data_IF_980259514072
#
_entry.id   IF_980259514072
#
_cell.length_a   1.000
_cell.length_b   1.000
_cell.length_c   1.000
_cell.angle_alpha   90.00
_cell.angle_beta   90.00
_cell.angle_gamma   90.00
#
_symmetry.space_group_name_H-M   'P 1'
#
loop_
_entity.id
_entity.type
_entity.pdbx_description
1 polymer ?
#
# COMPACT_ATOMS: atom_id res chain seq x y z
N UNK A 1 13.94 -22.15 -7.63
CA UNK A 1 14.76 -21.66 -7.02
C UNK A 1 16.04 -21.73 -8.50
N UNK A 2 16.52 -23.26 -8.44
CA UNK A 2 17.53 -23.76 -9.72
C UNK A 2 17.05 -23.07 -11.23
N UNK A 3 15.80 -23.36 -11.38
CA UNK A 3 15.10 -22.73 -12.38
C UNK A 3 15.24 -21.55 -12.86
N UNK A 4 15.37 -20.58 -11.83
CA UNK A 4 15.18 -19.34 -12.07
C UNK A 4 16.88 -18.59 -12.34
N UNK A 5 17.43 -19.46 -11.33
CA UNK A 5 19.41 -19.62 -11.19
C UNK A 5 19.62 -19.66 -12.79
N UNK A 6 19.23 -21.05 -13.25
CA UNK A 6 19.50 -21.06 -14.68
C UNK A 6 19.24 -19.98 -15.52
N UNK A 7 17.89 -19.49 -15.75
CA UNK A 7 17.53 -18.36 -16.08
C UNK A 7 18.28 -17.16 -16.40
N UNK A 8 18.64 -16.91 -14.87
CA UNK A 8 19.14 -15.75 -14.35
C UNK A 8 20.72 -15.54 -15.28
N UNK A 9 21.64 -16.65 -15.15
CA UNK A 9 23.03 -17.35 -15.58
C UNK A 9 22.72 -17.14 -17.17
N UNK A 10 22.13 -17.72 -17.94
CA UNK A 10 22.01 -17.66 -19.57
C UNK A 10 21.53 -16.13 -19.79
N UNK A 11 20.64 -15.57 -19.29
CA UNK A 11 20.86 -13.80 -19.89
C UNK A 11 21.90 -12.97 -19.14
N UNK A 12 22.03 -12.77 -18.28
CA UNK A 12 22.99 -12.11 -17.29
C UNK A 12 24.14 -12.64 -17.08
N UNK A 13 24.93 -13.55 -17.16
CA UNK A 13 25.91 -14.07 -16.89
C UNK A 13 26.53 -13.92 -15.41
N UNK A 14 27.85 -13.89 -15.19
CA UNK A 14 28.15 -14.13 -14.13
C UNK A 14 26.95 -12.61 -12.85
N UNK A 15 26.75 -11.67 -13.56
CA UNK A 15 25.82 -10.78 -13.18
C UNK A 15 24.20 -11.56 -12.56
N UNK A 16 23.97 -12.77 -13.20
CA UNK A 16 22.74 -13.46 -13.16
C UNK A 16 23.00 -14.03 -11.77
N UNK A 17 24.27 -14.46 -10.95
CA UNK A 17 24.46 -14.82 -9.88
C UNK A 17 23.90 -14.46 -8.59
N UNK A 18 24.51 -12.71 -8.70
CA UNK A 18 23.93 -11.86 -7.57
C UNK A 18 22.67 -11.57 -7.84
N UNK A 19 21.69 -11.10 -8.96
CA UNK A 19 20.19 -11.42 -9.67
C UNK A 19 19.98 -12.47 -8.49
N UNK A 20 20.01 -13.84 -8.99
CA UNK A 20 19.20 -14.75 -8.44
C UNK A 20 19.57 -15.16 -6.74
N UNK A 21 20.64 -14.73 -6.62
CA UNK A 21 21.21 -14.57 -4.84
C UNK A 21 19.86 -13.52 -4.51
N UNK A 22 20.16 -12.26 -4.61
CA UNK A 22 19.00 -11.22 -4.15
C UNK A 22 17.77 -11.36 -4.10
N UNK A 23 17.39 -12.14 -5.40
CA UNK A 23 15.89 -12.41 -5.48
C UNK A 23 15.56 -13.68 -4.45
N UNK A 24 16.66 -14.18 -4.45
CA UNK A 24 16.39 -15.65 -3.52
C UNK A 24 16.59 -15.08 -1.73
N UNK A 25 17.29 -14.17 -1.76
CA UNK A 25 17.06 -14.04 -0.21
C UNK A 25 16.12 -13.00 0.15
N UNK A 26 15.41 -12.05 -0.87
CA UNK A 26 14.01 -11.52 -0.97
C UNK A 26 12.83 -12.65 -0.82
N UNK A 27 13.04 -13.62 -0.99
CA UNK A 27 11.72 -14.28 -0.62
C UNK A 27 12.15 -15.46 0.09
N UNK A 28 12.98 -15.74 0.57
CA UNK A 28 13.28 -16.54 2.21
C UNK A 28 12.73 -15.67 3.59
N UNK A 29 13.64 -14.35 3.38
CA UNK A 29 13.03 -13.65 4.88
C UNK A 29 11.62 -13.28 4.95
N UNK A 30 10.71 -13.12 4.48
CA UNK A 30 8.99 -13.14 3.86
C UNK A 30 8.59 -14.70 4.26
N UNK A 31 9.52 -15.61 4.08
CA UNK A 31 8.57 -16.96 4.09
C UNK A 31 9.15 -17.66 5.25
N UNK A 32 10.26 -17.18 6.07
CA UNK A 32 10.78 -17.88 7.38
C UNK A 32 9.99 -16.78 8.44
N UNK A 33 9.07 -15.38 8.24
CA UNK A 33 8.68 -14.65 9.29
C UNK A 33 7.07 -15.16 9.01
N UNK A 34 6.45 -15.51 7.62
CA UNK A 34 5.48 -16.12 7.57
C UNK A 34 5.09 -17.14 8.74
N UNK A 35 5.88 -18.29 8.63
CA UNK A 35 6.01 -19.69 9.12
C UNK A 35 6.42 -19.29 10.48
N UNK A 36 7.20 -18.33 11.08
CA UNK A 36 6.92 -18.03 12.55
C UNK A 36 6.04 -17.27 12.64
N UNK A 37 5.61 -16.88 12.03
CA UNK A 37 3.63 -16.02 12.42
C UNK A 37 2.59 -16.59 12.28
N UNK A 38 2.54 -17.58 11.81
CA UNK A 38 1.52 -18.78 11.33
C UNK A 38 1.55 -19.88 12.20
N UNK A 39 1.90 -20.26 12.99
CA UNK A 39 1.72 -21.57 14.01
C UNK A 39 1.94 -22.65 12.85
N UNK A 40 2.81 -22.78 12.05
CA UNK A 40 2.50 -23.98 11.51
C UNK A 40 1.90 -24.22 9.77
N UNK A 41 1.03 -23.17 9.86
CA UNK A 41 0.23 -23.00 8.54
C UNK A 41 0.74 -23.24 7.50
N UNK A 42 0.75 -23.56 6.48
CA UNK A 42 1.17 -24.03 5.27
C UNK A 42 0.55 -23.02 3.54
N UNK A 43 -0.50 -23.00 3.93
CA UNK A 43 -1.87 -22.12 2.78
C UNK A 43 -0.97 -20.82 2.53
N UNK A 44 -0.44 -20.15 2.75
CA UNK A 44 -0.03 -18.68 2.98
C UNK A 44 1.57 -18.71 2.13
N UNK A 45 2.38 -19.86 2.55
CA UNK A 45 3.11 -19.78 1.87
C UNK A 45 3.48 -20.47 0.55
N UNK A 46 2.25 -20.90 -0.06
CA UNK A 46 1.96 -21.32 -1.35
C UNK A 46 1.23 -19.64 -2.08
N UNK A 47 0.73 -18.51 -1.30
CA UNK A 47 0.65 -17.64 -1.96
C UNK A 47 2.05 -16.90 -2.18
N UNK A 48 2.52 -16.22 -0.85
CA UNK A 48 4.03 -16.09 -0.94
C UNK A 48 4.87 -16.78 -2.27
N UNK A 49 4.83 -18.14 -2.67
CA UNK A 49 5.72 -18.65 -3.52
C UNK A 49 5.10 -17.65 -4.89
N UNK A 50 4.25 -18.19 -4.76
CA UNK A 50 3.68 -17.62 -6.22
C UNK A 50 3.60 -16.04 -6.80
N UNK A 51 3.77 -15.29 -5.36
CA UNK A 51 3.65 -13.95 -5.53
C UNK A 51 5.16 -13.43 -5.51
N UNK A 52 6.18 -14.29 -5.15
CA UNK A 52 7.15 -13.89 -5.12
C UNK A 52 8.01 -14.69 -6.77
N UNK A 53 7.06 -15.65 -7.24
CA UNK A 53 7.82 -15.55 -8.57
C UNK A 53 7.26 -14.40 -9.44
N UNK A 54 6.06 -14.13 -9.41
CA UNK A 54 5.06 -12.87 -10.45
C UNK A 54 6.35 -12.31 -9.98
N UNK A 55 6.90 -11.24 -8.83
CA UNK A 55 7.82 -10.47 -8.79
C UNK A 55 9.19 -10.57 -9.32
N UNK A 56 9.63 -11.80 -9.31
CA UNK A 56 11.10 -12.04 -10.00
C UNK A 56 10.88 -11.74 -11.59
N UNK A 57 9.79 -12.67 -11.86
CA UNK A 57 9.53 -12.29 -13.52
C UNK A 57 9.65 -10.51 -13.88
N UNK A 58 8.85 -9.78 -12.99
CA UNK A 58 8.56 -8.26 -13.22
C UNK A 58 10.15 -7.85 -12.86
N UNK A 59 10.78 -8.19 -12.07
CA UNK A 59 11.85 -7.29 -11.73
C UNK A 59 13.12 -7.44 -12.80
N UNK A 60 12.96 -9.23 -13.06
CA UNK A 60 13.80 -9.66 -14.10
C UNK A 60 13.67 -8.61 -15.69
N UNK A 61 12.43 -8.66 -15.78
CA UNK A 61 11.84 -8.03 -16.95
C UNK A 61 12.37 -6.44 -17.04
N UNK A 62 12.13 -5.98 -15.69
CA UNK A 62 12.33 -4.27 -15.76
C UNK A 62 13.97 -4.52 -16.06
N UNK A 63 14.55 -4.94 -15.05
CA UNK A 63 16.33 -4.73 -14.95
C UNK A 63 16.42 -5.38 -16.81
N UNK A 64 16.00 -6.57 -17.42
CA UNK A 64 16.71 -6.46 -18.31
C UNK A 64 16.11 -5.47 -19.48
N UNK A 65 15.59 -4.82 -19.80
CA UNK A 65 15.01 -3.33 -20.27
C UNK A 65 15.63 -2.21 -19.76
N UNK A 66 16.47 -2.22 -18.58
CA UNK A 66 17.51 -1.24 -18.11
C UNK A 66 18.53 -1.30 -18.45
N UNK A 67 19.17 -2.46 -19.05
CA UNK A 67 20.61 -2.62 -19.02
C UNK A 67 20.78 -3.20 -20.65
N UNK A 68 20.27 -4.52 -20.75
CA UNK A 68 20.64 -5.29 -21.43
C UNK A 68 20.15 -5.02 -23.30
N UNK A 69 18.65 -5.00 -22.99
CA UNK A 69 18.28 -3.87 -24.28
C UNK A 69 18.54 -2.42 -24.24
N UNK A 70 19.73 -2.03 -23.87
CA UNK A 70 20.08 -0.81 -24.16
C UNK A 70 21.86 -1.08 -24.42
N UNK A 71 22.17 -2.29 -24.08
CA UNK A 71 23.36 -2.02 -23.81
C UNK A 71 24.02 -2.09 -22.81
N UNK A 72 23.71 -1.83 -21.67
CA UNK A 72 24.33 -0.86 -20.57
C UNK A 72 24.51 -2.43 -19.20
N UNK A 73 25.11 -1.62 -17.97
CA UNK A 73 25.28 -2.48 -17.06
C UNK A 73 24.22 -2.68 -16.06
N UNK A 74 24.36 -3.81 -14.76
CA UNK A 74 23.54 -3.49 -13.76
C UNK A 74 24.12 -2.28 -12.83
N UNK A 75 25.00 -1.88 -13.02
CA UNK A 75 25.93 -0.56 -12.48
C UNK A 75 25.43 0.79 -12.89
N UNK A 76 25.55 0.55 -14.01
CA UNK A 76 25.13 1.78 -14.99
C UNK A 76 23.90 1.86 -15.87
N UNK A 77 22.43 1.72 -14.99
CA UNK A 77 21.50 1.34 -15.74
C UNK A 77 20.51 2.38 -16.65
N UNK A 78 20.08 2.40 -17.78
CA UNK A 78 19.14 3.36 -18.22
C UNK A 78 17.84 3.51 -17.83
N UNK A 79 17.43 3.96 -16.83
CA UNK A 79 16.74 5.08 -15.79
C UNK A 79 15.77 6.20 -16.12
N UNK A 80 14.18 5.76 -16.18
CA UNK A 80 13.70 7.09 -16.38
C UNK A 80 12.72 7.35 -15.27
N UNK A 81 12.19 8.77 -15.08
CA UNK A 81 11.13 9.31 -13.86
C UNK A 81 12.08 9.66 -12.76
N UNK A 82 10.74 8.82 -11.50
CA UNK A 82 11.77 8.93 -10.50
C UNK A 82 12.58 7.40 -10.12
N UNK A 83 12.66 6.77 -10.43
CA UNK A 83 13.74 5.90 -10.49
C UNK A 83 15.06 6.20 -10.98
N UNK A 84 15.50 7.18 -11.95
CA UNK A 84 16.61 7.75 -12.16
C UNK A 84 16.86 8.51 -11.28
N UNK A 85 16.11 9.61 -10.98
CA UNK A 85 16.15 10.58 -9.94
C UNK A 85 16.84 9.78 -8.88
N UNK A 86 16.43 8.72 -7.99
CA UNK A 86 16.75 7.83 -6.63
C UNK A 86 17.70 7.26 -6.84
N UNK A 87 18.18 6.98 -8.20
CA UNK A 87 19.88 6.26 -8.57
C UNK A 87 20.88 7.20 -8.24
N UNK A 88 20.51 8.14 -8.91
CA UNK A 88 21.60 9.51 -9.70
C UNK A 88 22.10 10.34 -7.78
N UNK A 89 20.68 10.03 -6.85
CA UNK A 89 21.39 10.51 -5.80
C UNK A 89 22.22 9.76 -5.09
N UNK A 90 21.36 8.39 -5.07
CA UNK A 90 22.56 7.35 -4.27
C UNK A 90 23.49 7.21 -5.15
N UNK A 91 24.28 7.67 -6.34
CA UNK A 91 25.05 7.44 -7.01
C UNK A 91 26.48 8.49 -6.77
N UNK A 92 25.39 9.98 -6.80
CA UNK A 92 26.45 10.78 -6.20
C UNK A 92 26.90 11.03 -4.43
N UNK A 93 26.25 9.97 -3.08
CA UNK A 93 26.19 9.86 -2.27
C UNK A 93 27.35 8.45 -2.15
N UNK A 94 27.49 7.75 -3.17
CA UNK A 94 28.37 6.90 -3.56
C UNK A 94 29.63 7.25 -3.99
N UNK A 95 30.00 8.20 -4.91
CA UNK A 95 31.19 8.86 -5.22
C UNK A 95 31.61 9.93 -4.47
N UNK A 96 30.94 10.31 -3.18
CA UNK A 96 31.11 11.39 -1.87
C UNK A 96 30.94 12.69 -2.27
N UNK A 97 30.24 12.92 -4.03
CA UNK A 97 29.88 14.14 -4.62
C UNK A 97 28.49 14.41 -3.20
N UNK A 98 28.29 15.68 -2.71
CA UNK A 98 27.07 16.52 -2.18
C UNK A 98 26.18 16.41 -3.63
N UNK A 99 24.63 16.03 -3.48
CA UNK A 99 24.18 16.65 -4.53
C UNK A 99 23.53 18.00 -3.82
N UNK A 100 23.15 18.80 -4.79
CA UNK A 100 22.53 20.14 -4.98
C UNK A 100 21.28 20.19 -3.51
N UNK A 101 21.14 21.11 -2.90
CA UNK A 101 20.56 20.91 -1.56
C UNK A 101 18.96 21.18 -1.74
N UNK A 102 18.55 20.57 -3.18
CA UNK A 102 17.17 20.54 -3.76
C UNK A 102 16.61 19.66 -3.61
N UNK A 103 16.92 18.65 -3.35
CA UNK A 103 16.76 17.17 -3.12
C UNK A 103 16.23 16.59 -1.64
N UNK A 104 14.83 16.45 -1.93
CA UNK A 104 13.84 16.17 -0.49
C UNK A 104 13.64 15.15 0.11
N UNK A 105 14.60 13.75 -0.34
CA UNK A 105 13.69 12.38 -0.89
C UNK A 105 15.28 11.62 -0.16
N UNK A 106 15.94 11.86 0.66
CA UNK A 106 17.14 11.68 1.37
C UNK A 106 17.32 10.22 1.77
N UNK A 107 16.49 9.32 2.12
CA UNK A 107 15.60 8.23 3.02
C UNK A 107 15.92 6.76 2.18
N UNK A 108 15.16 7.43 0.73
CA UNK A 108 15.43 6.23 -0.06
C UNK A 108 16.50 6.12 -0.63
N UNK A 109 17.75 6.83 -1.79
CA UNK A 109 18.69 6.84 -1.69
C UNK A 109 19.68 6.40 -0.47
N UNK A 110 19.37 7.15 0.39
CA UNK A 110 20.51 6.34 1.29
C UNK A 110 20.16 4.70 1.95
N UNK A 111 19.23 4.16 1.80
CA UNK A 111 18.52 2.84 1.29
C UNK A 111 19.37 2.34 0.25
N UNK A 112 19.36 2.62 -0.72
CA UNK A 112 20.04 2.23 -2.07
C UNK A 112 21.38 2.29 -1.91
N UNK A 113 22.49 3.44 -1.64
CA UNK A 113 23.36 3.43 -1.10
C UNK A 113 24.15 2.26 -0.16
N UNK A 114 23.20 1.87 1.03
CA UNK A 114 23.64 1.28 1.77
C UNK A 114 23.41 -0.02 1.64
N UNK A 115 22.61 -0.89 0.38
CA UNK A 115 22.83 -1.54 0.01
C UNK A 115 23.45 -1.91 -1.06
N UNK A 116 24.40 -0.96 -1.48
CA UNK A 116 25.60 -0.76 -2.39
C UNK A 116 26.61 -1.12 -1.78
N UNK A 117 26.68 -0.11 -0.75
CA UNK A 117 28.09 -0.08 0.21
C UNK A 117 28.58 -1.47 1.09
N UNK A 118 27.37 -2.55 1.25
CA UNK A 118 27.32 -3.89 2.03
C UNK A 118 27.67 -5.06 0.69
N UNK A 119 27.00 -4.92 -0.51
CA UNK A 119 26.38 -6.01 -1.71
C UNK A 119 27.38 -5.56 -3.01
N UNK A 120 27.82 -4.61 -3.17
CA UNK A 120 28.58 -3.80 -4.20
C UNK A 120 27.54 -2.91 -4.98
N UNK A 121 28.02 -2.36 -6.35
CA UNK A 121 27.49 -1.64 -6.97
C UNK A 121 26.83 -1.85 -8.03
N UNK A 122 25.48 -1.76 -7.76
CA UNK A 122 24.36 -2.85 -8.57
C UNK A 122 22.93 -2.58 -7.76
N UNK A 123 22.02 -2.44 -9.53
CA UNK A 123 20.89 -2.31 -8.98
C UNK A 123 19.76 -3.18 -8.62
N UNK A 124 20.29 -4.56 -8.71
CA UNK A 124 19.53 -5.47 -8.07
C UNK A 124 19.10 -5.61 -6.45
N UNK A 125 20.45 -5.07 -6.14
CA UNK A 125 19.97 -5.32 -4.55
C UNK A 125 19.07 -4.34 -3.94
N UNK A 126 18.29 -3.03 -4.14
CA UNK A 126 17.64 -2.35 -3.82
C UNK A 126 16.46 -2.78 -4.31
N UNK A 127 15.98 -3.23 -5.85
CA UNK A 127 15.37 -4.35 -6.33
C UNK A 127 14.60 -5.14 -5.21
N UNK A 128 15.97 -5.65 -4.95
CA UNK A 128 15.72 -7.23 -4.27
C UNK A 128 15.65 -7.06 -2.88
N UNK A 129 15.76 -5.83 -2.01
CA UNK A 129 14.92 -5.07 -0.86
C UNK A 129 13.55 -4.63 -1.27
N UNK A 130 12.86 -4.07 -2.30
CA UNK A 130 11.29 -3.65 -2.06
C UNK A 130 11.07 -4.73 -2.81
N UNK A 131 11.25 -6.06 -3.75
CA UNK A 131 10.70 -7.04 -3.60
C UNK A 131 10.37 -8.03 -2.23
N UNK A 132 11.29 -7.77 -1.57
CA UNK A 132 11.63 -8.41 -0.15
C UNK A 132 10.59 -7.66 1.09
N UNK A 133 10.34 -6.43 0.84
CA UNK A 133 9.25 -5.35 1.51
C UNK A 133 7.95 -6.07 1.26
N UNK A 134 7.84 -5.67 -0.08
CA UNK A 134 6.39 -6.01 -0.76
C UNK A 134 5.89 -7.25 -0.60
N UNK A 135 6.70 -7.94 -0.28
CA UNK A 135 6.21 -9.85 0.19
C UNK A 135 6.03 -9.36 1.95
N UNK A 136 6.94 -8.85 2.58
CA UNK A 136 6.49 -8.60 3.92
C UNK A 136 4.99 -8.02 3.82
N UNK A 137 5.17 -7.04 3.27
CA UNK A 137 3.80 -6.27 3.56
C UNK A 137 2.94 -7.31 3.66
N UNK A 138 2.64 -8.22 2.18
CA UNK A 138 1.99 -9.36 2.38
C UNK A 138 1.61 -9.60 3.45
N UNK A 139 2.34 -10.30 4.00
CA UNK A 139 2.75 -11.32 5.27
C UNK A 139 1.94 -10.61 6.67
N UNK A 140 2.24 -9.10 6.32
CA UNK A 140 1.67 -8.13 7.45
C UNK A 140 0.45 -7.81 7.68
N UNK A 141 -0.06 -7.95 6.45
CA UNK A 141 -1.18 -7.43 6.01
C UNK A 141 -2.49 -8.73 6.20
N UNK A 142 -2.05 -9.92 5.76
CA UNK A 142 -2.45 -11.59 6.17
C UNK A 142 -2.62 -11.40 7.98
N UNK A 143 -1.79 -11.18 8.20
CA UNK A 143 -2.00 -11.28 10.04
C UNK A 143 -2.24 -10.37 10.70
N UNK A 144 -2.35 -9.28 10.14
CA UNK A 144 -3.20 -7.97 10.28
C UNK A 144 -4.74 -8.38 10.78
N UNK A 145 -5.31 -8.82 9.16
CA UNK A 145 -6.43 -9.53 9.11
C UNK A 145 -6.66 -10.69 9.86
N UNK A 146 -6.06 -11.24 10.14
CA UNK A 146 -6.14 -13.03 11.12
C UNK A 146 -6.58 -12.51 12.47
N UNK A 147 -5.81 -11.19 12.50
CA UNK A 147 -6.07 -10.45 13.91
C UNK A 147 -7.28 -9.86 14.08
N UNK A 148 -7.47 -8.91 13.43
CA UNK A 148 -8.32 -8.11 13.85
C UNK A 148 -10.00 -8.61 13.37
N UNK A 149 -10.15 -9.82 12.48
CA UNK A 149 -10.95 -10.44 12.52
C UNK A 149 -11.48 -11.73 13.01
N UNK A 150 -10.28 -12.29 14.00
CA UNK A 150 -10.18 -13.25 14.93
C UNK A 150 -12.05 -13.54 15.60
N UNK A 151 -12.30 -14.13 15.56
CA UNK A 151 -13.90 -14.05 16.65
C UNK A 151 -14.63 -13.67 16.18
N UNK A 152 -14.65 -12.40 15.08
CA UNK A 152 -15.49 -11.51 14.13
C UNK A 152 -16.41 -12.26 12.93
N UNK A 153 -15.69 -13.20 12.56
CA UNK A 153 -16.43 -14.48 11.52
C UNK A 153 -15.88 -15.44 12.11
N UNK A 154 -16.62 -16.42 11.34
CA UNK A 154 -16.29 -18.37 11.91
C UNK A 154 -15.34 -18.64 11.10
N UNK A 155 -14.85 -18.21 10.07
CA UNK A 155 -13.61 -18.36 9.62
C UNK A 155 -12.74 -18.57 10.53
N UNK A 156 -11.61 -19.73 10.79
CA UNK A 156 -10.34 -19.74 11.06
C UNK A 156 -9.28 -18.42 11.23
N UNK A 157 -8.69 -18.44 11.89
CA UNK A 157 -7.49 -17.28 11.39
C UNK A 157 -6.52 -17.48 10.31
N UNK A 158 -6.16 -18.72 10.13
CA UNK A 158 -5.30 -18.92 8.86
C UNK A 158 -6.00 -18.70 8.11
N UNK A 159 -7.11 -19.19 7.88
CA UNK A 159 -8.17 -19.07 6.12
C UNK A 159 -8.63 -17.18 6.20
N UNK A 160 -8.68 -16.44 7.04
CA UNK A 160 -8.52 -15.30 7.17
C UNK A 160 -7.24 -14.74 6.78
N UNK A 161 -6.22 -15.03 7.19
CA UNK A 161 -4.67 -14.72 7.38
C UNK A 161 -4.60 -15.07 5.56
N UNK A 162 -4.74 -16.57 5.14
CA UNK A 162 -4.38 -16.66 3.49
C UNK A 162 -5.36 -16.03 2.32
N UNK A 163 -6.96 -15.75 3.10
CA UNK A 163 -7.39 -14.56 2.23
C UNK A 163 -6.99 -13.52 1.48
N UNK A 164 -6.68 -13.14 2.97
CA UNK A 164 -5.97 -11.19 2.83
C UNK A 164 -4.59 -11.12 2.09
N UNK A 165 -3.37 -12.58 2.56
CA UNK A 165 -2.57 -12.55 1.59
C UNK A 165 -2.62 -12.52 0.33
N UNK A 166 -3.43 -13.66 -0.05
CA UNK A 166 -3.59 -14.09 -1.64
C UNK A 166 -4.43 -12.44 -2.58
N UNK A 167 -5.54 -11.67 -1.62
CA UNK A 167 -6.55 -11.04 -2.22
C UNK A 167 -4.86 -9.46 -2.27
N UNK A 168 -4.04 -9.23 -1.18
CA UNK A 168 -3.14 -8.24 -1.27
C UNK A 168 -1.81 -8.91 -2.29
N UNK A 169 -1.92 -9.85 -2.58
CA UNK A 169 -0.85 -10.26 -3.56
C UNK A 169 -1.20 -10.48 -5.50
N UNK A 170 -2.78 -10.36 -5.52
CA UNK A 170 -3.35 -9.67 -6.45
C UNK A 170 -3.65 -8.03 -6.99
N UNK A 171 -3.18 -7.55 -6.06
CA UNK A 171 -3.20 -6.06 -6.15
C UNK A 171 -2.32 -5.69 -7.36
N UNK A 172 -2.42 -5.47 -8.76
CA UNK A 172 -1.19 -5.81 -9.46
C UNK A 172 -0.58 -4.36 -9.52
N UNK A 173 -1.05 -2.81 -9.18
CA UNK A 173 -0.61 -1.74 -9.28
C UNK A 173 0.53 -2.00 -7.75
N UNK A 174 -0.25 -2.34 -7.02
CA UNK A 174 0.73 -2.08 -5.89
C UNK A 174 1.79 -3.46 -5.84
N UNK A 175 1.68 -4.50 -6.58
CA UNK A 175 3.15 -5.40 -6.92
C UNK A 175 3.99 -4.94 -8.14
N UNK A 176 3.01 -3.92 -8.96
CA UNK A 176 4.26 -3.62 -9.51
C UNK A 176 5.21 -2.81 -9.52
N UNK A 177 5.01 -2.17 -8.42
CA UNK A 177 5.68 -0.76 -7.81
C UNK A 177 7.04 -1.53 -7.11
N UNK A 178 7.19 -2.88 -6.86
CA UNK A 178 8.08 -4.09 -6.22
C UNK A 178 8.80 -4.07 -7.37
N UNK A 179 8.70 -3.88 -8.59
CA UNK A 179 9.63 -4.27 -9.25
C UNK A 179 10.55 -3.49 -9.77
N UNK A 180 10.23 -2.01 -9.26
CA UNK A 180 11.21 -0.62 -10.06
C UNK A 180 11.88 -0.30 -8.47
N UNK A 181 12.46 0.63 -9.04
CA UNK A 181 13.66 1.55 -7.91
C UNK A 181 12.38 2.70 -7.75
N UNK A 182 11.51 2.35 -7.03
CA UNK A 182 10.76 3.34 -6.23
C UNK A 182 10.74 3.18 -4.49
N UNK A 183 10.52 4.03 -3.87
CA UNK A 183 10.06 4.45 -2.43
C UNK A 183 8.89 4.16 -1.69
N UNK A 184 8.06 3.41 -2.98
CA UNK A 184 6.72 2.81 -2.54
C UNK A 184 6.71 1.50 -1.45
N UNK A 185 7.11 0.84 -2.06
CA UNK A 185 7.55 -0.65 -1.50
C UNK A 185 7.93 -0.72 0.31
N UNK A 186 8.92 0.74 0.49
CA UNK A 186 9.10 0.85 2.06
C UNK A 186 8.44 1.29 3.31
N UNK A 187 7.32 2.26 1.74
CA UNK A 187 5.90 2.93 2.60
C UNK A 187 4.97 2.09 2.82
N UNK A 188 4.98 1.03 1.99
CA UNK A 188 4.05 -0.25 2.37
C UNK A 188 4.24 -0.99 3.70
N UNK A 189 5.53 -1.42 3.54
CA UNK A 189 6.24 -1.83 4.48
C UNK A 189 5.93 -1.15 5.92
N UNK A 190 6.21 -0.04 5.64
CA UNK A 190 6.16 0.64 6.86
C UNK A 190 4.57 1.15 7.42
N UNK A 191 3.84 1.08 6.81
CA UNK A 191 2.14 1.09 7.12
C UNK A 191 1.47 -0.11 7.62
N UNK A 192 1.65 -0.99 6.68
CA UNK A 192 1.63 -2.57 7.16
C UNK A 192 1.98 -2.80 8.86
N UNK A 193 3.08 -2.65 8.93
CA UNK A 193 3.73 -3.05 10.20
C UNK A 193 3.41 -2.11 11.37
N UNK A 194 3.00 -1.10 10.93
CA UNK A 194 2.17 -0.06 12.38
C UNK A 194 0.88 -0.84 12.72
N UNK A 195 0.33 -0.98 11.35
CA UNK A 195 -1.37 -1.62 11.30
C UNK A 195 -1.10 -2.94 11.81
N UNK A 196 -0.07 -3.85 11.91
CA UNK A 196 0.18 -4.92 12.25
C UNK A 196 0.40 -4.62 14.16
N UNK A 197 1.40 -3.79 14.45
CA UNK A 197 1.62 -3.52 15.40
C UNK A 197 -0.25 -2.95 16.51
N UNK A 198 -0.47 -2.45 15.99
CA UNK A 198 -1.67 -1.61 16.41
C UNK A 198 -2.70 -2.64 16.44
N UNK A 199 -2.90 -3.68 15.70
CA UNK A 199 -3.89 -4.76 15.62
C UNK A 199 -3.45 -5.76 16.95
N UNK A 200 -2.08 -5.70 17.16
CA UNK A 200 -1.11 -6.78 18.02
C UNK A 200 -1.84 -6.27 19.41
N UNK A 201 -1.69 -4.80 19.44
CA UNK A 201 -1.90 -4.37 21.29
C UNK A 201 -3.31 -4.37 21.25
N UNK A 202 -4.47 -4.39 20.10
CA UNK A 202 -5.89 -4.42 20.90
C UNK A 202 -6.36 -5.76 20.96
N UNK A 203 -5.59 -7.06 21.12
CA UNK A 203 -5.13 -8.77 21.23
C UNK A 203 -5.28 -8.74 22.81
N UNK A 204 -4.20 -7.80 23.00
CA UNK A 204 -3.72 -7.75 24.90
C UNK A 204 -4.57 -7.51 25.69
N UNK A 205 -5.02 -8.77 26.38
CA UNK A 205 -5.54 -8.81 27.44
C UNK A 205 -4.74 -8.18 28.92
N UNK A 206 -5.50 -7.86 29.95
CA UNK A 206 -4.10 -6.96 30.92
C UNK A 206 -3.44 -8.04 31.47
N UNK A 207 -3.37 -8.90 31.60
CA UNK A 207 -2.37 -10.47 31.60
C UNK A 207 -0.87 -10.49 31.22
N UNK A 208 -1.29 -9.50 29.63
CA UNK A 208 0.10 -9.94 28.58
C UNK A 208 0.92 -8.79 28.37
N UNK A 209 1.07 -7.76 29.69
CA UNK A 209 2.01 -6.74 29.48
C UNK A 209 3.13 -6.46 29.14
N UNK A 210 4.11 -7.75 29.03
CA UNK A 210 5.26 -7.98 28.18
C UNK A 210 5.32 -8.00 26.81
N UNK A 211 3.94 -7.51 26.29
CA UNK A 211 4.10 -7.94 24.66
C UNK A 211 3.90 -6.93 24.31
N UNK A 212 3.44 -5.37 24.89
CA UNK A 212 2.97 -4.29 24.62
C UNK A 212 4.88 -3.11 23.79
N UNK A 213 5.86 -3.42 24.90
CA UNK A 213 6.86 -3.13 24.56
C UNK A 213 7.17 -3.45 23.21
N UNK A 214 7.04 -4.70 22.83
CA UNK A 214 7.51 -5.54 21.33
C UNK A 214 6.33 -4.61 20.01
N UNK A 215 5.25 -3.96 20.47
CA UNK A 215 4.33 -3.26 19.46
C UNK A 215 4.69 -2.24 19.24
N UNK A 216 5.14 -1.41 20.58
CA UNK A 216 5.74 -0.39 20.46
C UNK A 216 6.88 -0.07 19.95
N UNK A 217 7.72 -0.96 20.11
CA UNK A 217 9.17 -1.00 19.08
C UNK A 217 8.62 -1.38 17.87
N UNK A 218 8.05 -2.04 17.09
CA UNK A 218 7.50 -2.51 16.20
C UNK A 218 6.98 -0.87 15.42
N UNK A 219 5.55 0.00 15.93
CA UNK A 219 5.18 0.90 15.62
C UNK A 219 6.24 2.13 15.61
N UNK A 220 7.55 2.29 16.49
CA UNK A 220 8.57 3.35 16.26
C UNK A 220 9.60 3.05 14.90
N UNK A 221 9.61 1.84 14.90
CA UNK A 221 10.27 1.48 14.03
C UNK A 221 9.82 1.58 12.36
N UNK A 222 8.48 1.29 12.20
CA UNK A 222 7.27 1.96 11.25
C UNK A 222 7.89 3.64 11.12
N UNK A 223 7.62 3.91 12.03
CA UNK A 223 7.41 5.86 12.53
C UNK A 223 8.99 6.39 11.63
N UNK A 224 10.23 5.52 12.27
CA UNK A 224 11.65 6.09 12.33
C UNK A 224 11.97 5.85 10.50
N UNK A 225 11.43 4.87 9.99
CA UNK A 225 11.58 4.41 8.33
C UNK A 225 10.67 5.94 7.96
N UNK A 226 9.38 5.97 8.70
CA UNK A 226 8.67 7.24 7.28
C UNK A 226 9.11 8.92 7.48
N UNK A 227 9.57 8.58 8.93
CA UNK A 227 10.82 9.98 9.28
C UNK A 227 11.79 10.14 8.15
N UNK A 228 12.49 9.42 7.69
CA UNK A 228 13.57 9.98 6.77
C UNK A 228 12.60 9.47 5.04
N UNK A 229 11.96 8.60 4.83
CA UNK A 229 11.79 8.40 3.25
C UNK A 229 10.02 9.16 3.14
N UNK A 230 9.40 9.43 3.98
CA UNK A 230 7.90 10.05 4.06
C UNK A 230 7.66 10.54 4.90
N UNK A 231 7.65 11.86 5.34
CA UNK A 231 7.25 11.94 6.59
C UNK A 231 5.32 12.31 6.43
N UNK A 232 5.36 12.78 5.05
CA UNK A 232 3.77 12.85 5.37
C UNK A 232 2.64 11.55 5.70
N UNK A 233 3.20 10.37 5.91
CA UNK A 233 2.79 9.03 5.80
C UNK A 233 2.69 9.21 7.49
N UNK A 234 3.43 9.65 8.33
CA UNK A 234 3.09 9.54 9.58
C UNK A 234 1.68 10.15 10.32
N UNK A 235 1.47 11.49 9.15
CA UNK A 235 0.12 12.17 9.72
C UNK A 235 -1.20 10.93 9.97
N UNK A 236 -0.95 10.27 8.41
CA UNK A 236 -1.60 9.17 8.39
C UNK A 236 -1.65 8.08 9.67
N UNK A 237 -0.48 7.50 9.75
CA UNK A 237 -0.63 6.71 11.09
C UNK A 237 -0.81 7.49 11.81
N UNK A 238 -0.54 8.75 12.59
CA UNK A 238 -1.90 9.39 13.79
C UNK A 238 -3.15 9.12 13.77
N UNK A 239 -3.95 9.67 12.76
CA UNK A 239 -5.36 9.32 12.35
C UNK A 239 -5.35 8.31 12.85
N UNK A 240 -5.15 7.24 12.20
CA UNK A 240 -5.05 5.40 12.32
C UNK A 240 -5.02 5.26 13.71
N UNK A 241 -3.94 5.64 14.72
CA UNK A 241 -3.69 5.56 16.40
C UNK A 241 -5.37 6.15 16.41
N UNK A 242 -5.37 7.78 16.77
CA UNK A 242 -7.00 8.48 16.78
C UNK A 242 -7.72 7.28 16.77
N UNK A 243 -8.06 7.02 15.46
CA UNK A 243 -9.50 6.16 15.35
C UNK A 243 -9.17 4.67 15.97
N UNK A 244 -7.97 4.52 16.38
CA UNK A 244 -8.40 3.20 16.50
C UNK A 244 -8.50 3.09 18.27
N UNK A 245 -7.95 4.24 18.45
CA UNK A 245 -7.94 3.54 20.26
C UNK A 245 -9.41 5.04 20.76
N UNK A 246 -9.97 5.27 19.72
CA UNK A 246 -11.19 6.41 20.18
C UNK A 246 -11.58 5.74 21.12
N UNK A 247 -12.43 4.28 20.97
CA UNK A 247 -13.04 3.87 22.10
C UNK A 247 -12.91 2.90 23.35
N UNK A 248 -11.71 3.37 23.46
CA UNK A 248 -10.78 2.11 24.36
C UNK A 248 -10.21 3.16 25.46
N UNK A 249 -10.89 3.38 26.49
CA UNK A 249 -10.45 4.15 27.33
C UNK A 249 -8.82 3.67 28.25
N UNK A 250 -9.08 2.65 28.68
CA UNK A 250 -7.97 1.87 29.04
C UNK A 250 -6.65 1.54 28.54
N UNK A 251 -6.64 1.29 26.73
CA UNK A 251 -5.85 1.50 25.91
C UNK A 251 -5.07 3.33 25.62
N UNK A 252 -6.27 4.15 26.33
CA UNK A 252 -5.26 4.98 26.00
C UNK A 252 -3.84 6.28 26.21
N UNK A 253 -3.57 4.99 27.31
CA UNK A 253 -1.88 5.66 27.86
C UNK A 253 -1.04 5.05 26.22
N UNK A 254 -1.60 3.81 25.59
CA UNK A 254 -0.65 3.22 24.89
C UNK A 254 -0.83 4.47 23.38
N UNK A 255 -2.07 4.63 23.44
CA UNK A 255 -2.17 5.89 22.25
C UNK A 255 -1.24 6.96 22.47
N UNK A 256 -1.23 7.43 23.80
CA UNK A 256 -0.47 8.62 23.91
C UNK A 256 0.78 8.34 23.60
N UNK A 257 1.04 7.48 24.10
CA UNK A 257 2.69 6.81 23.51
C UNK A 257 2.89 7.08 22.20
N UNK A 258 2.17 6.32 21.44
CA UNK A 258 2.43 5.91 19.84
C UNK A 258 1.96 7.49 19.29
N UNK A 259 1.40 8.19 20.10
CA UNK A 259 1.10 9.46 19.35
C UNK A 259 2.17 10.66 19.75
N UNK A 260 3.12 10.11 20.58
CA UNK A 260 4.65 10.73 20.92
C UNK A 260 5.39 10.38 19.68
N UNK A 261 5.46 9.15 20.07
CA UNK A 261 6.70 8.49 18.84
C UNK A 261 6.18 9.22 17.77
N UNK A 262 5.03 9.20 17.40
CA UNK A 262 4.71 10.28 15.68
C UNK A 262 5.23 11.30 15.65
N UNK A 263 4.65 11.95 16.67
CA UNK A 263 5.36 13.32 16.97
C UNK A 263 7.12 13.64 16.94
N UNK A 264 7.36 12.81 17.04
CA UNK A 264 9.34 13.20 17.58
C UNK A 264 9.66 12.14 16.16
N UNK A 265 9.13 11.28 15.49
CA UNK A 265 9.05 10.94 14.05
C UNK A 265 9.01 11.96 12.99
N UNK A 266 7.75 13.10 13.06
CA UNK A 266 7.61 14.17 12.22
C UNK A 266 8.57 15.03 12.58
N UNK A 267 8.97 15.42 13.65
CA UNK A 267 9.99 16.31 14.17
C UNK A 267 11.51 16.47 13.71
N UNK A 268 12.03 14.98 13.99
CA UNK A 268 12.78 14.33 13.04
C UNK A 268 13.13 14.15 11.52
N UNK A 269 11.57 14.00 10.87
CA UNK A 269 11.66 14.31 9.49
C UNK A 269 11.79 15.52 8.97
N UNK A 270 10.96 16.69 9.16
CA UNK A 270 10.94 18.00 9.22
C UNK A 270 12.79 18.25 9.48
N UNK A 271 13.50 17.69 10.44
CA UNK A 271 14.64 18.06 10.89
C UNK A 271 15.79 17.73 9.27
N UNK A 272 15.71 16.56 9.32
CA UNK A 272 16.05 16.15 8.17
C UNK A 272 16.05 16.29 7.11
N UNK A 273 14.84 16.99 6.32
CA UNK A 273 14.41 17.38 4.73
C UNK A 273 14.92 18.97 5.15
N UNK A 274 15.52 19.14 5.84
CA UNK A 274 15.88 21.14 5.99
C UNK A 274 14.23 22.25 6.16
N UNK A 275 13.64 21.34 6.82
CA UNK A 275 12.05 22.45 6.79
C UNK A 275 11.30 20.67 6.29
N UNK A 276 9.81 21.28 6.09
CA UNK A 276 8.60 20.42 5.56
C UNK A 276 9.19 19.92 4.23
N UNK A 277 8.93 19.19 4.17
CA UNK A 277 9.15 17.87 2.65
C UNK A 277 8.11 18.80 1.58
N UNK A 278 8.39 18.64 0.18
CA UNK A 278 7.75 19.32 -0.61
C UNK A 278 6.11 18.36 -0.19
N UNK A 279 6.34 17.30 -0.29
CA UNK A 279 4.88 16.22 -0.26
C UNK A 279 3.81 17.25 0.90
N UNK A 280 4.69 17.14 2.32
CA UNK A 280 4.25 18.28 3.44
C UNK A 280 3.64 19.40 3.35
N UNK A 281 4.23 20.06 2.62
CA UNK A 281 4.19 22.01 2.31
C UNK A 281 2.95 21.41 1.12
N UNK A 282 2.96 20.25 0.21
CA UNK A 282 1.99 20.24 -0.37
C UNK A 282 0.49 20.13 -0.36
N UNK A 283 0.46 19.32 1.01
CA UNK A 283 -0.45 18.61 1.10
C UNK A 283 -1.34 19.97 2.72
N UNK A 284 -0.26 20.82 2.62
CA UNK A 284 -0.63 22.03 4.13
C UNK A 284 -0.95 22.75 2.85
N UNK A 285 -0.30 23.73 2.02
CA UNK A 285 -0.88 24.57 1.45
C UNK A 285 -2.25 24.10 0.10
N UNK A 286 -2.30 22.84 0.41
CA UNK A 286 -3.82 22.09 -0.44
C UNK A 286 -4.51 22.84 0.23
N UNK A 287 -4.73 22.53 1.25
CA UNK A 287 -5.63 22.63 2.31
C UNK A 287 -5.85 24.19 2.97
N UNK A 288 -5.38 25.14 2.02
CA UNK A 288 -5.08 26.83 2.07
C UNK A 288 -5.66 27.25 1.13
N UNK A 289 -6.78 28.51 1.21
CA UNK A 289 -6.51 29.48 -0.24
C UNK A 289 -5.30 30.55 -0.59
N UNK A 290 -4.49 30.49 0.06
CA UNK A 290 -3.33 31.33 -0.27
C UNK A 290 -1.76 30.07 -0.95
N UNK A 291 -2.22 29.12 -0.43
CA UNK A 291 -1.45 27.56 -0.89
C UNK A 291 -1.89 27.01 -2.63
N UNK A 292 -3.06 27.35 -2.64
CA UNK A 292 -3.61 27.16 -4.07
C UNK A 292 -3.35 27.84 -5.05
N UNK A 293 -2.65 28.84 -5.31
CA UNK A 293 -2.29 29.90 -6.09
C UNK A 293 -0.64 29.19 -6.37
N UNK A 294 -0.01 28.68 -5.06
CA UNK A 294 1.87 28.24 -5.36
C UNK A 294 0.93 27.12 -6.14
N UNK A 295 0.39 26.09 -5.90
CA UNK A 295 0.25 24.85 -6.33
C UNK A 295 0.11 24.87 -7.75
N UNK A 296 -1.16 25.86 -7.91
CA UNK A 296 -1.38 25.96 -9.42
C UNK A 296 -0.27 26.61 -10.35
N UNK A 297 0.73 27.34 -9.90
CA UNK A 297 1.62 28.22 -10.64
C UNK A 297 2.83 26.29 -10.87
N UNK A 298 3.29 25.84 -9.58
CA UNK A 298 3.71 24.59 -9.88
C UNK A 298 3.28 23.22 -10.69
N UNK A 299 2.10 23.44 -10.84
CA UNK A 299 1.45 22.23 -11.81
C UNK A 299 1.25 22.91 -13.17
N UNK A 300 0.86 23.85 -13.61
CA UNK A 300 0.47 24.47 -14.82
C UNK A 300 1.47 24.07 -15.77
N UNK A 301 2.73 23.72 -15.84
CA UNK A 301 3.70 23.32 -16.74
C UNK A 301 3.71 21.88 -16.47
N UNK A 302 3.10 21.10 -16.07
CA UNK A 302 3.09 19.59 -16.47
C UNK A 302 2.36 18.85 -17.31
N UNK A 303 1.80 19.69 -18.12
CA UNK A 303 1.11 19.23 -19.11
C UNK A 303 -0.83 18.56 -18.49
N UNK A 304 -1.66 17.94 -19.44
CA UNK A 304 -3.14 17.77 -18.87
C UNK A 304 -3.20 17.35 -17.39
N UNK A 305 -2.33 16.63 -17.05
CA UNK A 305 -2.79 16.03 -15.77
C UNK A 305 -2.43 17.29 -14.57
N UNK A 306 -1.49 18.46 -15.01
CA UNK A 306 -1.04 19.34 -14.61
C UNK A 306 -2.27 20.42 -14.42
N UNK A 307 -2.56 20.52 -15.63
CA UNK A 307 -3.71 21.35 -15.69
C UNK A 307 -5.14 20.89 -15.11
N UNK A 308 -5.31 19.95 -14.81
CA UNK A 308 -6.40 19.74 -13.71
C UNK A 308 -6.24 19.54 -12.54
N UNK A 309 -5.00 19.22 -12.52
CA UNK A 309 -4.19 19.60 -10.56
C UNK A 309 -4.39 21.26 -10.66
N UNK A 310 -3.59 21.72 -11.61
CA UNK A 310 -4.01 23.08 -11.38
C UNK A 310 -5.10 24.04 -10.87
N UNK A 311 -6.00 23.54 -11.68
CA UNK A 311 -7.21 23.90 -11.74
C UNK A 311 -8.24 23.39 -10.69
N UNK A 312 -7.96 22.27 -10.07
CA UNK A 312 -8.17 21.64 -8.30
C UNK A 312 -7.76 22.98 -7.41
N UNK A 313 -6.36 22.60 -7.66
CA UNK A 313 -5.54 23.87 -6.56
C UNK A 313 -6.27 25.31 -6.37
N UNK A 314 -6.71 25.77 -7.30
CA UNK A 314 -7.02 27.26 -7.74
C UNK A 314 -8.27 27.05 -7.22
N UNK A 315 -8.64 26.50 -6.81
CA UNK A 315 -10.89 26.38 -6.04
C UNK A 315 -10.54 26.99 -4.85
N UNK A 316 -11.29 27.58 -3.56
CA UNK A 316 -11.22 27.71 -2.75
C UNK A 316 -11.83 26.36 -1.97
N UNK A 317 -11.11 26.22 -1.03
CA UNK A 317 -11.34 25.14 0.07
C UNK A 317 -12.68 24.30 0.25
N UNK A 318 -13.72 25.32 0.40
CA UNK A 318 -14.92 24.79 0.58
C UNK A 318 -15.26 24.01 -0.80
N UNK A 319 -14.67 24.41 -2.15
CA UNK A 319 -15.60 23.62 -3.45
C UNK A 319 -14.42 22.90 -3.22
N UNK A 320 -13.47 22.24 -2.93
CA UNK A 320 -12.30 21.44 -2.43
C UNK A 320 -13.14 20.42 -2.26
N UNK A 321 -14.02 20.63 -0.58
CA UNK A 321 -14.72 19.82 -0.29
C UNK A 321 -15.74 19.00 -0.47
N UNK A 322 -16.33 19.95 -1.26
CA UNK A 322 -17.90 19.86 -2.12
C UNK A 322 -17.59 19.25 -3.10
N UNK A 323 -16.19 18.76 -3.76
CA UNK A 323 -15.71 18.01 -5.29
C UNK A 323 -14.85 16.48 -4.00
N UNK A 324 -14.91 16.53 -3.08
CA UNK A 324 -14.21 15.73 -1.87
C UNK A 324 -14.78 13.98 -2.83
N UNK A 325 -16.39 13.98 -2.98
CA UNK A 325 -16.67 12.70 -3.59
C UNK A 325 -16.15 12.30 -5.01
N UNK A 326 -16.20 13.22 -5.75
CA UNK A 326 -15.48 13.08 -6.90
C UNK A 326 -14.04 12.74 -7.14
N UNK A 327 -13.65 13.56 -6.39
CA UNK A 327 -12.19 13.06 -6.05
C UNK A 327 -11.62 12.00 -5.56
N UNK A 328 -12.45 11.62 -4.30
CA UNK A 328 -12.29 9.71 -4.07
C UNK A 328 -12.63 8.89 -4.85
N UNK A 329 -13.69 9.24 -5.72
CA UNK A 329 -14.14 8.23 -6.86
C UNK A 329 -13.08 8.10 -7.85
N UNK A 330 -12.29 9.37 -8.23
CA UNK A 330 -11.02 9.11 -9.39
C UNK A 330 -10.24 8.49 -8.97
N UNK A 331 -9.92 8.97 -7.50
CA UNK A 331 -8.60 7.98 -6.74
C UNK A 331 -8.95 7.00 -6.56
N UNK A 332 -10.29 5.69 -6.68
CA UNK A 332 -10.25 4.75 -6.28
C UNK A 332 -10.11 4.19 -8.36
N UNK A 333 -10.63 4.77 -9.14
CA UNK A 333 -10.27 4.44 -10.72
C UNK A 333 -9.25 4.64 -11.44
N UNK A 334 -8.21 5.59 -10.94
CA UNK A 334 -7.23 5.99 -11.45
C UNK A 334 -5.86 5.17 -11.11
N UNK A 335 -5.24 4.43 -11.53
CA UNK A 335 -5.28 4.53 -13.30
C UNK A 335 -5.75 3.25 -14.17
N UNK A 336 -6.50 3.64 -14.87
CA UNK A 336 -7.06 3.22 -15.73
C UNK A 336 -6.72 2.36 -16.37
N UNK A 337 -7.55 1.08 -16.81
CA UNK A 337 -6.72 0.09 -17.22
C UNK A 337 -6.17 -0.38 -18.77
N UNK A 338 -6.22 1.19 -19.54
CA UNK A 338 -5.74 1.70 -20.77
C UNK A 338 -5.44 2.57 -21.15
N UNK A 339 -4.62 3.09 -19.34
CA UNK A 339 -3.77 4.51 -19.40
C UNK A 339 -2.66 3.46 -19.96
N UNK A 340 -1.61 3.40 -21.20
CA UNK A 340 -0.59 2.94 -21.48
C UNK A 340 -0.37 2.09 -22.19
N UNK A 341 -1.59 2.02 -23.50
CA UNK A 341 -1.83 0.89 -23.96
C UNK A 341 -0.36 1.16 -25.52
N UNK A 342 0.19 1.70 -25.34
CA UNK A 342 1.51 1.81 -26.21
C UNK A 342 2.94 1.62 -25.62
N UNK A 343 2.63 0.98 -25.00
CA UNK A 343 4.09 0.32 -24.05
C UNK A 343 4.00 -1.08 -23.72
N UNK A 344 4.14 -1.92 -24.27
CA UNK A 344 4.97 -3.16 -23.55
C UNK A 344 5.27 -3.51 -22.26
N UNK A 345 5.20 -2.30 -21.20
CA UNK A 345 5.77 -2.13 -20.18
C UNK A 345 5.07 -3.31 -19.04
N UNK A 346 5.61 -2.57 -17.68
CA UNK A 346 5.35 -3.43 -16.02
C UNK A 346 3.82 -2.98 -16.14
N UNK A 347 3.44 -1.30 -16.74
CA UNK A 347 2.75 -1.01 -16.07
C UNK A 347 1.51 -0.97 -17.15
N UNK A 348 1.29 -1.13 -17.67
CA UNK A 348 0.84 -1.76 -18.98
C UNK A 348 -0.12 -3.24 -18.54
N UNK A 349 0.49 -3.87 -17.94
CA UNK A 349 0.33 -5.44 -17.08
C UNK A 349 -0.42 -4.46 -15.69
N UNK A 350 0.41 -4.20 -15.12
CA UNK A 350 -0.25 -4.10 -13.67
C UNK A 350 -1.53 -2.84 -13.77
N UNK A 351 -1.93 -2.04 -14.71
CA UNK A 351 -3.19 -1.10 -14.91
C UNK A 351 -4.24 -2.61 -15.64
N UNK A 352 -4.09 -3.48 -15.96
CA UNK A 352 -4.90 -4.60 -16.57
C UNK A 352 -5.54 -5.42 -15.00
N UNK A 353 -4.54 -5.37 -14.06
CA UNK A 353 -4.63 -6.01 -13.07
C UNK A 353 -5.75 -5.49 -11.79
N UNK A 354 -5.38 -3.51 -12.22
CA UNK A 354 -6.18 -3.06 -11.67
C UNK A 354 -7.83 -3.11 -11.00
N UNK A 355 -8.67 -4.26 -12.18
CA UNK A 355 -9.81 -4.64 -11.41
C UNK A 355 -10.31 -5.41 -10.37
N UNK A 356 -8.94 -6.08 -9.36
CA UNK A 356 -8.60 -6.91 -8.61
C UNK A 356 -8.84 -5.07 -7.14
N UNK A 357 -8.21 -4.34 -7.60
CA UNK A 357 -8.06 -3.32 -6.63
C UNK A 357 -9.88 -2.58 -6.65
N UNK A 358 -11.04 -2.22 -8.07
CA UNK A 358 -11.76 -2.20 -7.78
C UNK A 358 -12.72 -2.70 -6.84
N UNK A 359 -12.45 -4.14 -7.62
CA UNK A 359 -13.33 -5.23 -6.42
C UNK A 359 -13.33 -5.10 -5.28
N UNK A 360 -11.92 -5.01 -4.35
CA UNK A 360 -11.51 -4.74 -2.84
C UNK A 360 -12.01 -3.35 -2.66
N UNK A 361 -12.30 -2.21 -3.19
CA UNK A 361 -12.86 -0.84 -3.17
C UNK A 361 -14.25 -1.24 -2.72
N UNK A 362 -14.70 -1.52 -4.22
CA UNK A 362 -15.95 -1.39 -3.86
C UNK A 362 -16.86 -2.51 -2.72
N UNK A 363 -16.33 -3.56 -2.44
CA UNK A 363 -16.49 -4.79 -1.67
C UNK A 363 -16.39 -3.44 0.04
N UNK A 364 -15.39 -2.55 0.27
CA UNK A 364 -15.03 -2.06 1.02
C UNK A 364 -15.85 -0.61 1.45
N UNK A 365 -16.43 -0.42 0.02
CA UNK A 365 -17.35 1.05 0.02
C UNK A 365 -18.51 0.44 0.26
N UNK A 366 -19.43 -0.83 0.06
CA UNK A 366 -20.41 -1.38 0.83
C UNK A 366 -20.42 -1.43 2.12
N UNK A 367 -19.12 -1.83 3.05
CA UNK A 367 -18.97 -1.77 4.00
C UNK A 367 -19.35 -0.48 4.77
N UNK A 368 -18.57 0.88 4.14
CA UNK A 368 -18.78 1.84 4.52
C UNK A 368 -19.92 2.72 4.41
N UNK A 369 -20.88 2.39 2.91
CA UNK A 369 -22.35 3.36 3.22
C UNK A 369 -23.35 2.32 3.91
N UNK A 370 -23.12 1.17 4.12
CA UNK A 370 -24.17 0.10 4.36
C UNK A 370 -24.25 -0.65 5.83
N UNK A 371 -22.50 -1.07 6.15
CA UNK A 371 -22.69 -1.60 6.97
C UNK A 371 -22.14 -1.24 8.34
N UNK A 372 -21.77 -0.16 8.31
CA UNK A 372 -21.29 0.74 9.66
C UNK A 372 -22.31 1.61 10.13
N UNK A 373 -23.60 1.62 9.31
CA UNK A 373 -24.68 2.60 9.67
C UNK A 373 -25.96 1.62 10.43
N UNK A 374 -25.45 0.20 10.06
CA UNK A 374 -26.15 -0.96 10.85
C UNK A 374 -25.62 -1.29 12.17
N UNK A 375 -24.76 -0.66 12.72
CA UNK A 375 -24.38 -1.38 14.17
C UNK A 375 -22.94 -2.52 13.64
N UNK A 376 -23.25 -2.94 12.87
CA UNK A 376 -22.49 -4.21 12.62
C UNK A 376 -21.04 -4.09 11.98
N UNK A 377 -20.72 -3.50 13.04
CA UNK A 377 -18.85 -2.34 12.53
C UNK A 377 -18.11 -3.31 13.01
N UNK A 378 -16.95 -3.32 12.27
CA UNK A 378 -15.65 -3.62 13.22
C UNK A 378 -14.74 -2.69 13.63
N UNK A 379 -15.39 -1.92 14.16
CA UNK A 379 -15.16 -0.79 15.02
C UNK A 379 -14.18 0.15 14.46
N UNK A 380 -14.04 1.30 15.33
CA UNK A 380 -13.41 2.37 14.46
C UNK A 380 -12.44 2.59 13.29
N UNK A 381 -11.53 1.45 13.90
CA UNK A 381 -9.87 1.27 12.86
C UNK A 381 -10.42 0.84 11.25
N UNK A 382 -11.84 0.50 11.03
CA UNK A 382 -12.16 0.26 10.18
C UNK A 382 -12.36 1.50 8.90
N UNK A 383 -12.29 2.49 9.37
CA UNK A 383 -12.66 4.09 9.24
C UNK A 383 -11.20 4.57 8.89
N UNK A 384 -9.94 4.05 9.16
CA UNK A 384 -8.84 4.75 8.99
C UNK A 384 -8.46 4.54 7.58
N UNK A 385 -8.26 3.67 6.66
CA UNK A 385 -8.13 3.74 5.03
C UNK A 385 -8.84 4.36 4.56
N UNK A 386 -10.61 4.90 4.43
CA UNK A 386 -11.18 5.87 4.55
C UNK A 386 -11.20 7.03 4.25
N UNK A 387 -10.73 7.36 5.94
CA UNK A 387 -9.76 8.70 6.25
C UNK A 387 -8.79 8.85 5.24
N UNK A 388 -7.45 8.03 5.17
CA UNK A 388 -6.43 7.91 4.34
C UNK A 388 -6.42 8.49 3.06
N UNK A 389 -7.98 7.76 2.26
CA UNK A 389 -8.14 7.78 0.65
C UNK A 389 -8.53 9.32 0.58
N UNK A 390 -9.66 9.91 1.58
CA UNK A 390 -10.18 10.94 1.74
C UNK A 390 -9.18 12.35 1.40
N UNK A 391 -8.58 12.61 2.62
CA UNK A 391 -7.13 13.07 2.38
C UNK A 391 -6.34 12.77 1.34
N UNK A 392 -5.90 11.97 0.73
CA UNK A 392 -5.02 11.79 -0.43
C UNK A 392 -6.01 12.64 -1.59
N UNK A 393 -7.31 11.73 -1.25
CA UNK A 393 -7.75 12.72 -2.57
C UNK A 393 -8.14 14.07 -2.53
N UNK A 394 -8.45 15.01 -1.49
CA UNK A 394 -8.33 15.89 -1.03
C UNK A 394 -6.90 16.89 -1.19
N UNK A 395 -5.88 16.00 -1.65
CA UNK A 395 -4.65 17.00 -1.17
C UNK A 395 -4.03 16.48 -2.71
N UNK A 396 -4.22 15.79 -3.52
CA UNK A 396 -4.05 15.48 -4.93
C UNK A 396 -4.95 15.29 -6.12
N UNK A 397 -5.96 16.09 -5.52
CA UNK A 397 -7.39 15.97 -6.74
C UNK A 397 -7.93 14.33 -7.48
N UNK A 398 -7.39 13.34 -6.59
CA UNK A 398 -7.63 12.50 -6.68
C UNK A 398 -6.54 11.40 -7.78
N UNK A 399 -5.75 12.31 -9.16
CA UNK A 399 -5.25 12.00 -9.90
C UNK A 399 -3.80 11.52 -9.89
N UNK A 400 -3.55 11.44 -8.30
CA UNK A 400 -2.10 10.45 -8.00
C UNK A 400 -2.40 9.46 -6.98
N UNK A 401 -2.63 8.65 -8.10
CA UNK A 401 -3.12 7.10 -7.51
C UNK A 401 -2.36 6.45 -6.39
N UNK A 402 -0.92 6.71 -6.65
CA UNK A 402 0.50 5.85 -6.30
C UNK A 402 0.46 6.59 -4.70
N UNK A 403 -0.55 7.49 -4.08
CA UNK A 403 -0.42 7.46 -2.64
C UNK A 403 -1.51 6.58 -2.18
N UNK A 404 -2.54 6.74 -2.80
CA UNK A 404 -3.22 5.52 -1.54
C UNK A 404 -2.95 4.30 -1.34
N UNK A 405 -1.75 3.71 -2.45
CA UNK A 405 -1.22 2.43 -2.73
C UNK A 405 -1.00 1.94 -1.12
N UNK A 406 -0.30 2.74 0.03
CA UNK A 406 0.38 2.12 1.30
C UNK A 406 -0.87 1.74 2.09
N UNK A 407 -2.22 2.45 1.59
CA UNK A 407 -3.45 1.82 2.33
C UNK A 407 -4.32 1.34 1.90
N UNK A 408 -3.95 0.11 0.74
CA UNK A 408 -4.62 -0.58 -0.42
C UNK A 408 -4.99 -1.90 0.96
N UNK A 409 -3.70 -2.27 1.31
CA UNK A 409 -3.72 -4.03 2.39
C UNK A 409 -4.77 -3.29 3.67
N UNK A 410 -4.98 -2.12 4.12
CA UNK A 410 -6.19 -2.24 5.29
C UNK A 410 -7.69 -2.33 4.51
N UNK A 411 -7.72 -1.78 3.62
CA UNK A 411 -9.09 -2.38 2.40
C UNK A 411 -9.24 -3.27 2.29
N UNK A 412 -7.95 -4.06 1.97
CA UNK A 412 -8.20 -5.49 1.87
C UNK A 412 -9.40 -6.40 3.02
N UNK A 413 -8.14 -5.92 4.44
CA UNK A 413 -9.04 -6.48 5.71
C UNK A 413 -10.40 -6.12 5.73
N UNK A 414 -10.90 -5.15 5.08
CA UNK A 414 -12.31 -5.07 4.98
C UNK A 414 -13.08 -5.68 4.51
N UNK A 415 -12.56 -6.14 2.92
CA UNK A 415 -13.13 -6.71 2.21
C UNK A 415 -13.76 -8.22 2.11
N UNK A 416 -12.10 -8.76 2.95
CA UNK A 416 -11.76 -10.36 3.47
C UNK A 416 -13.07 -10.30 4.54
N UNK A 417 -13.16 -9.47 5.44
CA UNK A 417 -14.49 -9.22 6.55
C UNK A 417 -15.21 -9.27 5.85
N UNK A 418 -16.19 -8.17 5.15
CA UNK A 418 -17.48 -8.23 3.97
C UNK A 418 -17.66 -9.48 3.29
N UNK A 419 -16.87 -10.16 2.89
CA UNK A 419 -16.91 -11.48 1.84
C UNK A 419 -17.17 -12.56 2.31
N UNK A 420 -16.34 -12.55 3.96
CA UNK A 420 -16.63 -14.21 4.94
C UNK A 420 -18.32 -13.74 5.41
N UNK A 421 -18.78 -12.65 5.68
CA UNK A 421 -19.89 -12.37 6.36
C UNK A 421 -20.89 -12.80 5.30
N UNK A 422 -20.79 -12.05 4.38
CA UNK A 422 -21.57 -13.06 2.89
C UNK A 422 -21.40 -14.35 3.27
N UNK A 423 -20.59 -14.98 2.54
CA UNK A 423 -20.49 -16.23 3.10
C UNK A 423 -20.91 -17.30 4.01
N UNK A 424 -21.35 -16.41 5.50
CA UNK A 424 -21.85 -17.17 6.21
C UNK A 424 -22.99 -17.06 6.55
N UNK A 425 -23.44 -16.03 5.20
CA UNK A 425 -25.36 -15.44 5.26
C UNK A 425 -25.41 -16.61 4.41
N UNK A 426 -24.79 -17.26 3.43
CA UNK A 426 -25.19 -18.04 2.43
C UNK A 426 -24.89 -19.96 2.88
N UNK A 427 -23.95 -19.97 4.17
CA UNK A 427 -24.11 -21.32 4.62
C UNK A 427 -25.14 -21.68 5.45
N UNK A 428 -25.60 -22.56 5.81
CA UNK A 428 -26.98 -22.97 6.37
C UNK A 428 -25.82 -23.41 7.87
N UNK A 429 -26.33 -23.40 8.92
CA UNK A 429 -26.19 -23.88 10.28
C UNK A 429 -26.33 -25.20 10.35
N UNK A 430 -25.26 -25.92 10.55
CA UNK A 430 -25.52 -27.48 10.75
C UNK A 430 -26.05 -27.24 12.23
N UNK A 431 -26.46 -26.57 12.97
CA UNK A 431 -27.30 -26.69 14.34
C UNK A 431 -28.71 -26.51 14.02
N UNK A 432 -28.86 -26.02 12.68
CA UNK A 432 -30.75 -25.73 12.28
C UNK A 432 -31.32 -26.31 12.15
N UNK A 433 -31.03 -27.17 12.43
CA UNK A 433 -31.57 -29.11 12.43
C UNK A 433 -32.81 -28.70 12.42
N UNK A 434 -33.97 -27.90 13.11
CA UNK A 434 -35.64 -27.58 13.64
C UNK A 434 -36.03 -26.49 12.61
N UNK A 435 -35.14 -25.52 11.82
CA UNK A 435 -35.67 -24.07 11.80
C UNK A 435 -34.99 -24.33 9.88
N UNK A 436 -35.79 -24.67 9.24
CA UNK A 436 -36.28 -24.34 7.50
C UNK A 436 -36.55 -23.42 7.22
N UNK A 437 -35.30 -22.21 7.11
CA UNK A 437 -35.35 -21.21 6.69
C UNK A 437 -34.03 -19.96 6.90
N UNK A 438 -33.20 -19.52 6.37
CA UNK A 438 -32.45 -18.65 6.58
C UNK A 438 -33.09 -17.37 7.32
N UNK A 439 -32.43 -17.21 8.70
CA UNK A 439 -33.24 -15.56 9.39
C UNK A 439 -33.48 -14.71 8.38
N UNK A 440 -34.35 -13.86 8.61
CA UNK A 440 -34.84 -12.86 7.59
C UNK A 440 -33.61 -11.55 7.74
N UNK A 441 -33.01 -11.94 8.53
CA UNK A 441 -31.59 -10.96 8.66
C UNK A 441 -30.67 -11.14 7.59
N UNK A 442 -30.32 -12.10 7.93
CA UNK A 442 -29.76 -13.17 6.56
C UNK A 442 -29.96 -13.02 4.98
N UNK A 443 -30.96 -12.96 4.61
CA UNK A 443 -31.73 -13.06 3.52
C UNK A 443 -31.38 -11.44 3.31
N UNK A 444 -31.94 -10.58 4.22
CA UNK A 444 -31.74 -9.00 3.77
C UNK A 444 -30.08 -8.67 3.83
N UNK A 445 -29.20 -8.92 4.10
CA UNK A 445 -27.99 -9.06 3.96
C UNK A 445 -27.11 -9.45 2.41
N UNK A 446 -27.63 -10.37 2.78
CA UNK A 446 -27.49 -11.06 0.99
C UNK A 446 -27.51 -10.34 -0.13
N UNK A 447 -29.17 -10.43 -0.50
CA UNK A 447 -30.11 -9.22 -1.09
C UNK A 447 -29.20 -7.89 -1.66
N UNK A 448 -29.47 -7.56 0.03
CA UNK A 448 -28.45 -6.38 -0.41
C UNK A 448 -26.94 -5.79 -0.90
N UNK A 449 -26.48 -7.18 -0.39
CA UNK A 449 -24.79 -7.00 -0.66
C UNK A 449 -24.84 -7.34 -2.49
N UNK A 450 -25.47 -8.08 -2.92
CA UNK A 450 -25.97 -8.87 -4.27
C UNK A 450 -26.15 -7.46 -5.70
N UNK A 451 -26.98 -6.74 -4.67
CA UNK A 451 -27.77 -5.32 -4.99
C UNK A 451 -26.77 -4.25 -5.00
N UNK A 452 -25.86 -4.02 -4.37
CA UNK A 452 -24.61 -3.28 -4.16
C UNK A 452 -24.03 -3.92 -5.06
N UNK A 453 -23.09 -4.96 -5.53
CA UNK A 453 -22.46 -5.41 -6.16
C UNK A 453 -22.87 -5.12 -7.47
N UNK A 454 -24.34 -5.28 -7.95
CA UNK A 454 -25.04 -5.30 -9.62
C UNK A 454 -24.47 -3.79 -9.62
N UNK A 455 -25.13 -2.56 -8.95
CA UNK A 455 -25.11 -1.27 -8.94
C UNK A 455 -23.93 -0.88 -9.00
N UNK A 456 -22.86 -0.81 -8.28
CA UNK A 456 -21.16 -0.86 -8.22
C UNK A 456 -21.10 -1.23 -9.79
N UNK A 457 -21.17 -2.68 -9.94
CA UNK A 457 -20.47 -3.08 -11.11
C UNK A 457 -20.78 -2.19 -12.10
N UNK A 458 -21.95 -1.89 -12.18
CA UNK A 458 -22.70 -0.94 -13.46
C UNK A 458 -22.14 0.49 -13.53
N UNK A 459 -21.82 0.70 -12.59
CA UNK A 459 -21.24 2.12 -12.13
C UNK A 459 -19.82 2.31 -12.72
N UNK A 460 -19.02 1.55 -12.26
CA UNK A 460 -17.69 0.82 -13.08
C UNK A 460 -17.84 1.00 -14.23
N UNK A 461 -18.55 0.14 -14.34
CA UNK A 461 -18.59 -0.07 -15.99
C UNK A 461 -19.18 1.15 -16.80
N UNK A 462 -19.87 1.81 -16.44
CA UNK A 462 -19.98 3.46 -17.06
C UNK A 462 -19.13 4.43 -16.88
N UNK A 463 -18.34 4.40 -15.35
CA UNK A 463 -16.55 5.22 -15.41
C UNK A 463 -15.66 5.27 -16.66
N UNK A 464 -15.61 3.98 -16.03
CA UNK A 464 -15.03 3.25 -17.30
C UNK A 464 -15.31 3.45 -19.15
N UNK A 465 -16.69 3.00 -18.74
CA UNK A 465 -16.83 3.62 -20.85
C UNK A 465 -16.73 5.11 -21.28
N UNK A 466 -17.12 5.86 -19.92
CA UNK A 466 -17.09 7.52 -20.53
C UNK A 466 -15.22 7.67 -20.42
N UNK A 467 -15.13 7.36 -20.10
CA UNK A 467 -13.00 7.90 -19.59
C UNK A 467 -12.54 7.15 -21.22
N UNK A 468 -13.58 5.60 -21.55
CA UNK A 468 -12.87 5.56 -22.77
C UNK A 468 -12.88 6.00 -23.72
N UNK A 469 -14.36 6.43 -23.82
CA UNK A 469 -15.06 6.90 -25.66
C UNK A 469 -14.55 8.88 -25.05
N UNK A 470 -14.24 9.01 -24.14
CA UNK A 470 -13.63 10.50 -23.93
C UNK A 470 -12.28 10.48 -23.09
N UNK A 471 -11.24 10.61 -23.93
CA UNK A 471 -10.17 10.37 -23.95
C UNK A 471 -9.16 11.66 -23.40
N UNK A 472 -8.96 11.89 -22.87
CA UNK A 472 -8.17 12.69 -21.84
C UNK A 472 -7.41 13.84 -23.47
#
# INVERSE_FOLDING_TARGET
>A
MCILFAVAMSVFGTSGVGLACGLGVAYVVPRWLYARLSGGETRGGIVLMVAGMLLVVWAFRNMYGWTLAEGQSFADPVLRCDDKVYYLWALHYYDGSVPEPDTKFVGFPLMILLSWKLLGHSIVWPIAINVMLTLLTVVLTGQTAGRALAGRVRADRGTITFLAMLVTSLLGFFMSHAAMLLKEPLTYFAVALAAYAIARMKEIDEDSRGSVWHDIALFTIAVALMSIVRTSVIYFLVAGVIITFFDNKDMWRYACTLLGIALIGMGLGIYWSNGFSMEVQMHMLAATDAGGDIMKSIYQARGIYGEIMSDYFGLPVWQKLLLLPVTCTLQLFIPFPWTNTEMINIWSVATRFQFMWYAVAGVSLYYLFVLAWKRKSLGWWALWPFVCAAAVAFTTSGTVSRYILPYEPLFVTIAVWVLLKYHESTTPNEDDGQQKGATPHKKNFRRSFILWCAAYAATVTIILTICYLTPP
#
